data_IF_613538815914
#
_entry.id   IF_613538815914
#
_cell.length_a   1.000
_cell.length_b   1.000
_cell.length_c   1.000
_cell.angle_alpha   90.00
_cell.angle_beta   90.00
_cell.angle_gamma   90.00
#
_symmetry.space_group_name_H-M   'P 1'
#
loop_
_entity.id
_entity.type
_entity.pdbx_description
1 polymer ?
#
# COMPACT_ATOMS: atom_id res chain seq x y z
N UNK A 1 -15.29 -13.70 26.05
CA UNK A 1 -15.45 -14.88 25.06
C UNK A 1 -13.66 -14.75 24.39
N UNK A 2 -13.17 -15.66 24.82
CA UNK A 2 -11.92 -15.48 23.94
C UNK A 2 -11.87 -16.23 22.48
N UNK A 3 -11.89 -15.14 21.75
CA UNK A 3 -12.19 -15.65 20.15
C UNK A 3 -11.02 -16.92 19.44
N UNK A 4 -11.38 -17.99 19.73
CA UNK A 4 -10.70 -18.46 18.92
C UNK A 4 -10.18 -18.58 17.32
N UNK A 5 -8.85 -18.38 17.09
CA UNK A 5 -8.59 -17.33 15.71
C UNK A 5 -8.88 -18.86 14.57
N UNK A 6 -9.76 -17.73 14.05
CA UNK A 6 -10.39 -18.64 12.97
C UNK A 6 -9.81 -18.80 11.87
N UNK A 7 -9.77 -19.73 10.66
CA UNK A 7 -9.45 -20.01 9.44
C UNK A 7 -9.35 -18.51 8.68
N UNK A 8 -10.80 -17.85 8.98
CA UNK A 8 -10.92 -16.72 8.05
C UNK A 8 -10.26 -15.54 8.47
N UNK A 9 -10.08 -15.43 9.75
CA UNK A 9 -9.19 -14.37 10.28
C UNK A 9 -7.71 -14.52 9.62
N UNK A 10 -7.25 -15.88 9.56
CA UNK A 10 -6.25 -16.33 9.06
C UNK A 10 -5.70 -15.55 7.50
N UNK A 11 -6.83 -15.83 6.82
CA UNK A 11 -7.13 -15.82 5.27
C UNK A 11 -6.75 -14.25 5.06
N UNK A 12 -7.68 -13.44 5.91
CA UNK A 12 -8.27 -12.16 5.75
C UNK A 12 -6.61 -11.34 6.41
N UNK A 13 -5.97 -11.76 7.30
CA UNK A 13 -4.53 -11.90 8.34
C UNK A 13 -3.50 -11.81 6.34
N UNK A 14 -3.57 -12.38 5.65
CA UNK A 14 -2.42 -13.16 4.88
C UNK A 14 -2.76 -12.12 3.74
N UNK A 15 -4.45 -11.85 3.25
CA UNK A 15 -4.93 -11.17 2.33
C UNK A 15 -4.56 -9.34 2.41
N UNK A 16 -4.36 -9.04 4.22
CA UNK A 16 -4.36 -7.74 4.14
C UNK A 16 -2.58 -7.35 4.20
N UNK A 17 -2.10 -9.16 4.44
CA UNK A 17 -0.30 -8.38 4.57
C UNK A 17 0.09 -8.56 2.97
N UNK A 18 -0.51 -9.34 2.42
CA UNK A 18 -0.35 -9.22 1.02
C UNK A 18 -0.56 -8.18 0.48
N UNK A 19 -1.62 -6.97 0.50
CA UNK A 19 -1.72 -5.78 -0.03
C UNK A 19 -0.73 -4.88 1.00
N UNK A 20 -0.01 -5.04 2.02
CA UNK A 20 0.71 -4.14 2.32
C UNK A 20 2.17 -3.98 1.81
N UNK A 21 2.43 -5.63 1.47
CA UNK A 21 3.86 -6.26 1.14
C UNK A 21 3.45 -5.68 -0.49
N UNK A 22 4.38 -4.43 -0.49
CA UNK A 22 4.42 -4.52 -2.17
C UNK A 22 6.13 -3.69 -2.32
N UNK A 23 6.37 -3.16 -3.27
CA UNK A 23 7.51 -2.47 -3.77
C UNK A 23 8.10 -1.57 -2.56
N UNK A 24 6.80 -0.34 -2.01
CA UNK A 24 7.57 0.21 -0.76
C UNK A 24 8.05 -0.84 0.21
N UNK A 25 7.34 -1.48 0.69
CA UNK A 25 8.24 -2.41 1.96
C UNK A 25 8.74 -3.29 1.41
N UNK A 26 9.27 -3.56 0.47
CA UNK A 26 10.48 -4.49 -0.23
C UNK A 26 12.00 -3.42 -0.41
N UNK A 27 11.55 -2.64 -0.68
CA UNK A 27 12.76 -1.38 -1.15
C UNK A 27 12.88 -0.35 0.16
N UNK A 28 12.23 -0.21 0.61
CA UNK A 28 12.25 1.23 1.87
C UNK A 28 12.95 0.19 3.15
N UNK A 29 13.10 -0.79 3.34
CA UNK A 29 13.77 -1.40 4.42
C UNK A 29 15.34 -1.51 3.93
N UNK A 30 15.25 -2.12 2.57
CA UNK A 30 16.84 -2.25 1.93
C UNK A 30 17.43 -1.24 1.84
N UNK A 31 16.73 -0.02 1.24
CA UNK A 31 16.99 1.69 1.29
C UNK A 31 17.50 2.09 2.78
N UNK A 32 16.66 2.03 3.43
CA UNK A 32 16.54 2.37 5.09
C UNK A 32 18.10 1.66 5.45
N UNK A 33 18.05 -0.08 5.46
CA UNK A 33 18.99 -1.08 5.50
C UNK A 33 20.74 -0.47 5.48
N UNK A 34 20.49 0.02 4.24
CA UNK A 34 21.95 1.02 4.26
C UNK A 34 22.05 1.90 4.83
N UNK A 35 21.49 2.86 5.21
CA UNK A 35 21.61 3.59 6.49
C UNK A 35 21.91 3.23 7.62
N UNK A 36 21.94 1.87 8.26
CA UNK A 36 22.68 0.98 9.29
C UNK A 36 21.30 0.35 9.67
N UNK A 37 21.58 -0.61 10.46
CA UNK A 37 20.76 -1.43 10.80
C UNK A 37 19.82 -0.32 12.45
N UNK A 38 20.49 0.09 13.04
CA UNK A 38 20.08 1.35 14.23
C UNK A 38 19.26 1.84 13.27
N UNK A 39 19.19 2.98 11.92
CA UNK A 39 18.20 3.23 11.67
C UNK A 39 17.42 2.35 11.09
N UNK A 40 17.21 1.24 11.24
CA UNK A 40 16.12 0.79 10.31
C UNK A 40 14.70 0.23 11.86
N UNK A 41 15.78 -0.50 12.78
CA UNK A 41 15.61 -1.26 13.67
C UNK A 41 14.05 0.85 14.27
N UNK A 42 14.93 1.95 14.77
CA UNK A 42 14.21 3.21 14.95
C UNK A 42 13.18 3.70 13.61
N UNK A 43 12.92 3.48 12.93
CA UNK A 43 11.78 3.99 11.80
C UNK A 43 10.99 2.50 12.44
N UNK A 44 11.15 1.29 12.34
CA UNK A 44 10.44 0.39 12.39
C UNK A 44 9.81 0.48 13.79
N UNK A 45 10.02 1.08 14.86
CA UNK A 45 9.48 1.83 16.24
C UNK A 45 8.93 2.77 16.19
N UNK A 46 8.88 3.76 15.36
CA UNK A 46 8.05 4.99 14.89
C UNK A 46 7.36 4.34 13.95
N UNK A 47 7.63 3.71 12.77
CA UNK A 47 6.08 3.44 12.33
C UNK A 47 5.43 2.65 12.37
N UNK A 48 5.23 1.48 13.79
CA UNK A 48 4.69 0.86 14.30
C UNK A 48 3.15 1.78 15.03
N UNK A 49 3.21 2.15 15.57
CA UNK A 49 1.99 2.73 16.11
C UNK A 49 1.81 3.55 15.11
N UNK A 50 2.25 4.70 14.12
CA UNK A 50 1.97 5.81 13.38
C UNK A 50 1.07 4.50 12.33
N UNK A 51 1.22 3.07 12.12
CA UNK A 51 0.19 2.45 11.50
C UNK A 51 -1.01 1.81 12.14
N UNK A 52 -1.05 1.23 13.20
CA UNK A 52 -1.17 0.74 14.38
C UNK A 52 -2.42 1.47 14.95
N UNK A 53 -2.51 2.18 15.49
CA UNK A 53 -3.59 3.41 15.65
C UNK A 53 -4.40 4.14 14.63
N UNK A 54 -4.14 4.24 13.83
CA UNK A 54 -4.99 5.47 12.90
C UNK A 54 -5.91 3.81 12.08
N UNK A 55 -4.87 3.18 11.92
CA UNK A 55 -5.98 1.62 11.11
C UNK A 55 -7.11 1.40 12.12
N UNK A 56 -6.79 1.51 13.78
CA UNK A 56 -7.51 0.59 14.63
C UNK A 56 -8.51 1.65 14.55
N UNK A 57 -8.68 2.61 14.56
CA UNK A 57 -9.28 3.95 15.23
C UNK A 57 -10.39 4.07 14.00
N UNK A 58 -9.73 3.82 12.45
CA UNK A 58 -10.58 3.77 10.60
C UNK A 58 -11.82 2.38 11.42
N UNK A 59 -10.89 1.36 11.57
CA UNK A 59 -11.86 -0.01 11.92
C UNK A 59 -12.95 0.35 12.98
N UNK A 60 -13.03 0.66 13.88
CA UNK A 60 -13.58 1.20 15.00
C UNK A 60 -14.47 1.96 14.62
N UNK A 61 -14.34 2.92 13.58
CA UNK A 61 -15.02 3.96 12.93
C UNK A 61 -16.31 3.52 11.65
N UNK A 62 -15.54 2.87 10.86
CA UNK A 62 -16.55 1.71 9.75
C UNK A 62 -17.48 0.96 10.50
N UNK A 63 -17.03 0.20 11.80
CA UNK A 63 -17.41 -0.67 12.29
C UNK A 63 -18.47 0.01 13.16
N UNK A 64 -18.42 1.44 13.71
CA UNK A 64 -19.52 2.04 14.33
C UNK A 64 -20.85 2.65 13.33
N UNK A 65 -20.32 2.57 12.51
CA UNK A 65 -21.47 3.17 11.33
C UNK A 65 -22.84 2.04 11.25
N UNK A 66 -23.74 2.05 11.24
CA UNK A 66 -24.62 1.47 11.34
C UNK A 66 -25.31 1.59 10.08
N UNK A 67 -24.25 1.01 9.04
CA UNK A 67 -24.87 0.93 7.64
C UNK A 67 -24.45 -0.52 6.91
N UNK A 68 -25.06 -0.66 5.96
CA UNK A 68 -25.33 -2.26 5.34
C UNK A 68 -23.77 -2.10 4.70
N UNK A 69 -23.78 -4.02 4.74
CA UNK A 69 -22.47 -4.62 4.79
C UNK A 69 -21.83 -4.24 3.25
N UNK A 70 -20.55 -3.69 3.52
CA UNK A 70 -19.81 -3.53 1.98
C UNK A 70 -19.60 -1.87 1.21
N UNK A 71 -20.52 -1.28 2.50
CA UNK A 71 -20.43 0.45 1.92
C UNK A 71 -19.27 0.92 2.39
N UNK A 72 -18.15 0.40 2.99
CA UNK A 72 -16.55 0.67 3.13
C UNK A 72 -16.51 1.92 3.98
N UNK A 73 -15.58 2.79 3.81
CA UNK A 73 -14.87 3.64 4.23
C UNK A 73 -16.02 5.16 3.56
N UNK A 74 -15.99 5.23 1.87
CA UNK A 74 -17.42 6.03 1.99
C UNK A 74 -18.41 6.31 2.51
N UNK A 75 -19.10 5.29 2.91
CA UNK A 75 -20.16 5.24 3.31
C UNK A 75 -20.43 5.25 5.00
N UNK A 76 -19.33 5.05 5.84
CA UNK A 76 -19.12 5.49 6.67
C UNK A 76 -18.88 6.96 7.34
N UNK A 77 -18.01 7.54 6.29
CA UNK A 77 -18.15 8.79 6.26
C UNK A 77 -19.69 9.28 5.99
N UNK A 78 -19.96 8.97 4.94
CA UNK A 78 -21.40 9.47 4.29
C UNK A 78 -22.72 9.46 5.69
N UNK A 79 -22.41 8.26 6.12
CA UNK A 79 -23.33 8.54 7.74
C UNK A 79 -23.03 9.63 8.55
N UNK A 80 -22.03 9.90 9.10
CA UNK A 80 -21.49 10.98 10.08
C UNK A 80 -21.75 12.15 9.76
N UNK A 81 -20.98 12.39 8.13
CA UNK A 81 -20.34 13.42 8.14
C UNK A 81 -21.26 14.19 6.25
N UNK A 82 -22.38 13.39 6.08
CA UNK A 82 -23.24 13.60 5.07
C UNK A 82 -22.07 13.48 3.63
N UNK A 83 -23.31 13.65 2.61
CA UNK A 83 -22.31 13.28 1.11
C UNK A 83 -21.41 14.26 0.56
N UNK A 84 -21.52 15.67 1.04
CA UNK A 84 -20.37 16.24 0.59
C UNK A 84 -18.89 15.82 1.30
N UNK A 85 -18.55 15.81 2.75
CA UNK A 85 -17.75 15.41 2.94
C UNK A 85 -17.37 13.73 2.54
N UNK A 86 -18.18 12.95 2.24
CA UNK A 86 -17.91 11.68 1.63
C UNK A 86 -16.98 11.93 -0.03
N UNK A 87 -17.78 12.91 -0.51
CA UNK A 87 -17.09 12.89 -2.16
C UNK A 87 -15.60 13.41 -1.88
N UNK A 88 -15.46 14.51 -0.72
CA UNK A 88 -14.20 14.92 -0.64
C UNK A 88 -13.11 13.91 0.02
N UNK A 89 -13.45 12.89 1.03
CA UNK A 89 -12.23 12.04 1.54
C UNK A 89 -12.40 10.93 0.54
N UNK A 90 -13.53 10.53 -0.74
CA UNK A 90 -13.25 9.67 -1.48
C UNK A 90 -12.27 10.06 -2.95
N UNK A 91 -12.31 11.71 -3.07
CA UNK A 91 -11.60 12.46 -3.99
C UNK A 91 -9.87 12.44 -3.19
N UNK A 92 -9.83 12.38 -2.16
CA UNK A 92 -8.22 12.46 -1.63
C UNK A 92 -7.70 10.99 -1.17
N UNK A 93 -8.85 9.67 -1.18
CA UNK A 93 -8.65 8.92 -1.86
C UNK A 93 -7.90 8.54 -2.52
N UNK A 94 -8.82 8.69 -3.61
CA UNK A 94 -8.35 8.44 -5.39
C UNK A 94 -6.78 9.54 -5.58
N UNK A 95 -6.55 10.46 -5.06
CA UNK A 95 -5.64 10.86 -5.20
C UNK A 95 -4.34 10.53 -4.54
N UNK A 96 -4.50 10.02 -3.64
CA UNK A 96 -3.48 8.95 -3.03
C UNK A 96 -2.83 7.94 -3.21
N UNK A 97 -3.93 7.12 -3.62
CA UNK A 97 -3.48 5.83 -4.46
C UNK A 97 -2.94 6.35 -5.80
N UNK A 98 -3.62 6.95 -6.37
CA UNK A 98 -2.52 7.64 -7.54
C UNK A 98 -1.50 7.71 -7.29
N UNK A 99 -1.32 8.77 -6.05
CA UNK A 99 0.37 9.30 -6.28
C UNK A 99 1.22 7.98 -6.08
N UNK A 100 0.49 6.93 -5.34
CA UNK A 100 1.28 5.87 -4.70
C UNK A 100 1.55 4.67 -5.98
N UNK A 101 0.25 4.47 -6.82
CA UNK A 101 0.33 3.83 -7.99
C UNK A 101 1.29 3.89 -9.17
N UNK A 102 2.03 5.46 -8.88
CA UNK A 102 3.13 6.04 -10.11
C UNK A 102 4.12 5.97 -9.45
N UNK A 103 4.49 6.09 -8.22
CA UNK A 103 5.91 5.82 -7.29
C UNK A 103 6.16 4.48 -7.74
N UNK A 104 5.23 3.54 -7.34
CA UNK A 104 5.26 2.61 -7.71
C UNK A 104 6.22 1.73 -9.01
N UNK A 105 5.00 2.27 -10.02
CA UNK A 105 5.35 2.17 -11.51
C UNK A 105 6.87 2.28 -11.65
N UNK A 106 7.30 3.44 -11.09
CA UNK A 106 8.77 3.93 -11.21
C UNK A 106 9.62 3.12 -10.84
N UNK A 107 9.56 2.66 -9.49
CA UNK A 107 10.33 2.13 -8.36
C UNK A 107 10.73 0.76 -8.88
N UNK A 108 9.71 0.10 -9.85
CA UNK A 108 9.24 -1.16 -10.40
C UNK A 108 10.33 -1.45 -11.27
N UNK A 109 10.03 -0.23 -12.16
CA UNK A 109 10.96 0.27 -13.95
C UNK A 109 12.09 0.23 -13.40
N UNK A 110 12.55 1.13 -12.32
CA UNK A 110 13.79 1.64 -11.72
C UNK A 110 14.61 0.16 -11.67
N UNK A 111 13.81 -0.35 -10.30
CA UNK A 111 14.88 -1.87 -10.28
C UNK A 111 14.95 -2.63 -11.33
N UNK A 112 14.43 -2.58 -11.99
CA UNK A 112 14.19 -3.78 -13.56
C UNK A 112 15.60 -3.38 -14.33
N UNK A 113 15.64 -1.90 -14.30
CA UNK A 113 16.56 -1.03 -15.26
C UNK A 113 18.12 -1.68 -14.34
N UNK A 114 17.99 -1.33 -13.02
CA UNK A 114 19.51 -1.26 -12.32
C UNK A 114 19.75 -3.58 -12.35
N UNK A 115 18.67 -4.31 -12.39
CA UNK A 115 19.66 -5.75 -12.81
C UNK A 115 19.85 -5.71 -14.19
N UNK A 116 18.89 -4.79 -15.32
CA UNK A 116 19.92 -5.08 -16.62
C UNK A 116 20.97 -4.68 -16.53
N UNK A 117 21.25 -3.30 -15.95
CA UNK A 117 22.21 -2.47 -16.06
C UNK A 117 23.76 -2.93 -16.02
N UNK A 118 23.45 -4.45 -14.82
CA UNK A 118 24.62 -5.11 -15.02
C UNK A 118 25.05 -5.85 -15.54
N UNK A 119 24.36 -6.60 -16.94
CA UNK A 119 24.71 -7.73 -17.65
C UNK A 119 24.96 -6.44 -19.41
N UNK A 120 24.12 -5.41 -19.14
CA UNK A 120 24.00 -4.44 -20.33
C UNK A 120 23.86 -3.01 -20.29
N UNK A 121 24.57 -1.65 -20.83
CA UNK A 121 23.98 -0.53 -21.26
C UNK A 121 22.86 -0.31 -20.78
N UNK A 122 22.25 0.41 -20.34
CA UNK A 122 20.37 0.76 -20.16
C UNK A 122 20.19 2.35 -20.66
N UNK A 123 19.91 2.24 -22.13
CA UNK A 123 19.43 3.37 -22.69
C UNK A 123 18.07 3.70 -22.55
N UNK A 124 18.04 5.08 -23.00
CA UNK A 124 16.49 5.85 -22.59
C UNK A 124 15.33 4.81 -23.30
N UNK A 125 15.29 4.33 -24.51
CA UNK A 125 14.77 3.30 -25.27
C UNK A 125 14.11 1.88 -24.76
N UNK A 126 15.59 1.16 -23.93
CA UNK A 126 15.09 -0.17 -23.25
C UNK A 126 14.43 0.42 -22.22
N UNK A 127 14.84 0.96 -21.22
CA UNK A 127 13.97 2.08 -20.03
C UNK A 127 12.72 1.94 -20.25
N UNK A 128 12.24 2.54 -21.39
CA UNK A 128 10.75 2.64 -21.81
C UNK A 128 10.29 1.49 -22.47
N UNK A 129 10.63 0.34 -22.73
CA UNK A 129 9.93 -0.93 -23.25
C UNK A 129 10.59 -1.83 -22.23
N UNK A 130 11.45 -1.37 -21.31
CA UNK A 130 11.23 -2.29 -20.10
C UNK A 130 9.46 -1.56 -19.14
N UNK A 131 9.48 -0.51 -19.48
CA UNK A 131 8.48 0.01 -18.27
C UNK A 131 6.95 -0.48 -18.89
N UNK A 132 7.24 -0.30 -20.60
CA UNK A 132 6.04 -1.12 -21.13
C UNK A 132 5.71 -2.37 -20.58
N UNK A 133 6.67 -3.29 -20.70
CA UNK A 133 6.64 -4.84 -20.21
C UNK A 133 6.76 -4.91 -18.88
N UNK A 134 6.82 -4.33 -17.87
CA UNK A 134 5.96 -4.19 -16.95
C UNK A 134 4.71 -3.66 -16.48
N UNK A 135 4.09 -2.72 -17.56
CA UNK A 135 2.98 -2.69 -17.37
C UNK A 135 1.78 -3.87 -18.14
N UNK A 136 2.63 -4.29 -19.40
CA UNK A 136 1.60 -5.60 -19.83
C UNK A 136 1.68 -6.69 -19.01
N UNK A 137 2.82 -7.04 -18.37
CA UNK A 137 2.88 -8.48 -17.53
C UNK A 137 1.70 -7.65 -16.35
N UNK A 138 2.05 -6.59 -15.35
CA UNK A 138 0.96 -6.45 -14.69
C UNK A 138 -0.56 -6.34 -14.63
N UNK A 139 -0.69 -6.40 -16.37
CA UNK A 139 -2.03 -5.91 -16.63
C UNK A 139 -2.73 -7.63 -17.12
N UNK A 140 -2.01 -8.55 -17.08
CA UNK A 140 -2.51 -9.95 -17.54
C UNK A 140 -2.48 -10.90 -16.52
N UNK A 141 -2.32 -10.58 -15.10
CA UNK A 141 -2.39 -10.75 -14.15
C UNK A 141 -3.76 -10.64 -12.96
#
# INVERSE_FOLDING_TARGET
MSKIWSKEETLWSFALYGTAVGAGTLFLPIQLGSAGAIVLFITALVAWPLTYWPHKALSQFILSANIAPGTGITGAVNHYYGKKIGNLITGLYFLAFFVVVLIYAVAITNSLAEQVAHRTPVTPTLRALLSLGVVLVLNLI
#
